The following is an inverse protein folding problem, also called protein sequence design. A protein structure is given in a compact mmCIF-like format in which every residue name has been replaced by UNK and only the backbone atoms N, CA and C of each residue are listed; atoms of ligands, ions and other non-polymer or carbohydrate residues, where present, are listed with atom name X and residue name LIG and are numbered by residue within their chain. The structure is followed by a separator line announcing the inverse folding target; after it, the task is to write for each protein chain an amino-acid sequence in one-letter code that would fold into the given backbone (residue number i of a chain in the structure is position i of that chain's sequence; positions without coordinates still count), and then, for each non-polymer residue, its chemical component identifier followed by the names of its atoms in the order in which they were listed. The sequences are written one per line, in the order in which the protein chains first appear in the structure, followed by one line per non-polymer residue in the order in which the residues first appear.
data_IF_918451068539
#
_entry.id   IF_918451068539
#
_cell.length_a   1.000
_cell.length_b   1.000
_cell.length_c   1.000
_cell.angle_alpha   90.00
_cell.angle_beta   90.00
_cell.angle_gamma   90.00
#
_symmetry.space_group_name_H-M   'P 1'
#
loop_
_entity.id
_entity.type
_entity.pdbx_description
1 polymer ?
#
# COMPACT_ATOMS: atom_id res chain seq x y z
N UNK A 1 7.76 -29.27 -1.14
CA UNK A 1 8.85 -28.84 -1.82
C UNK A 1 8.86 -28.64 -3.50
N UNK A 2 8.52 -27.68 -3.43
CA UNK A 2 9.44 -27.60 -4.83
C UNK A 2 10.18 -27.06 -4.90
N UNK A 3 11.37 -27.76 -5.88
CA UNK A 3 12.61 -27.52 -5.56
C UNK A 3 12.91 -26.54 -6.96
N UNK A 4 13.42 -24.89 -6.07
CA UNK A 4 13.65 -23.52 -6.51
C UNK A 4 14.64 -24.24 -7.91
N UNK A 5 14.40 -24.02 -9.44
CA UNK A 5 14.93 -24.34 -10.44
C UNK A 5 16.20 -23.27 -9.76
N UNK A 6 17.95 -23.73 -9.71
CA UNK A 6 18.86 -23.10 -9.84
C UNK A 6 18.77 -22.62 -11.36
N UNK A 7 18.96 -21.40 -11.39
CA UNK A 7 19.26 -20.66 -12.92
C UNK A 7 20.89 -21.42 -13.26
N UNK A 8 20.69 -22.11 -14.61
CA UNK A 8 22.12 -22.82 -14.93
C UNK A 8 22.74 -21.48 -15.08
N UNK A 9 24.05 -21.85 -14.70
CA UNK A 9 25.13 -21.01 -14.82
C UNK A 9 25.67 -19.97 -13.77
N UNK A 10 24.96 -20.04 -12.70
CA UNK A 10 25.18 -18.88 -11.87
C UNK A 10 26.34 -19.83 -10.62
N UNK A 11 27.46 -19.37 -10.28
CA UNK A 11 27.55 -20.36 -9.16
C UNK A 11 27.25 -19.85 -7.83
N UNK A 12 26.76 -20.95 -6.35
CA UNK A 12 26.19 -20.13 -5.46
C UNK A 12 27.13 -20.01 -4.84
N UNK A 13 26.65 -18.95 -4.01
CA UNK A 13 27.65 -17.95 -2.17
C UNK A 13 28.58 -17.23 -3.03
N UNK A 14 28.60 -16.81 -4.51
CA UNK A 14 30.08 -15.90 -4.72
C UNK A 14 29.37 -14.39 -3.84
N UNK A 15 30.66 -13.68 -3.46
CA UNK A 15 30.80 -12.39 -2.72
C UNK A 15 29.79 -11.76 -3.95
N UNK A 16 28.81 -10.81 -3.80
CA UNK A 16 28.38 -9.70 -4.53
C UNK A 16 28.26 -8.36 -4.19
N UNK A 17 28.74 -7.67 -5.11
CA UNK A 17 28.37 -5.53 -5.03
C UNK A 17 26.88 -5.82 -5.44
N UNK A 18 26.53 -4.98 -4.50
CA UNK A 18 25.37 -3.95 -4.38
C UNK A 18 24.99 -2.57 -4.57
N UNK A 19 24.16 -1.96 -6.16
CA UNK A 19 24.47 -0.99 -6.90
C UNK A 19 23.30 -0.53 -7.76
N UNK A 20 23.75 0.61 -7.66
CA UNK A 20 22.26 1.37 -8.88
C UNK A 20 22.47 0.46 -9.85
N UNK A 21 21.21 0.32 -10.52
CA UNK A 21 20.52 -0.30 -11.63
C UNK A 21 21.55 0.38 -12.84
N UNK A 22 21.45 -0.99 -13.48
CA UNK A 22 22.33 -0.32 -15.37
C UNK A 22 21.55 -0.90 -16.20
N UNK A 23 21.18 -0.89 -17.78
CA UNK A 23 20.40 -1.11 -18.56
C UNK A 23 20.88 -2.72 -19.02
N UNK A 24 21.84 -3.21 -18.68
CA UNK A 24 22.57 -4.14 -18.65
C UNK A 24 22.19 -5.40 -17.92
N UNK A 25 21.59 -4.98 -16.52
CA UNK A 25 20.73 -5.77 -15.95
C UNK A 25 19.56 -6.06 -16.35
N UNK A 26 19.17 -5.47 -16.76
CA UNK A 26 17.08 -6.40 -17.13
C UNK A 26 17.35 -6.94 -17.08
N UNK A 27 17.93 -7.85 -18.49
CA UNK A 27 17.61 -9.53 -18.52
C UNK A 27 18.03 -10.29 -17.35
N UNK A 28 18.90 -9.63 -16.45
CA UNK A 28 19.41 -10.46 -15.19
C UNK A 28 18.26 -10.06 -14.35
N UNK A 29 17.41 -9.08 -14.16
CA UNK A 29 16.56 -9.03 -13.15
C UNK A 29 15.10 -9.96 -13.72
N UNK A 30 14.98 -9.90 -15.19
CA UNK A 30 13.94 -11.00 -15.49
C UNK A 30 14.08 -11.98 -15.17
N UNK A 31 14.99 -12.58 -15.68
CA UNK A 31 15.75 -13.95 -15.25
C UNK A 31 15.19 -14.23 -13.84
N UNK A 32 16.26 -13.42 -12.62
CA UNK A 32 15.84 -13.39 -11.68
C UNK A 32 14.43 -13.68 -11.10
N UNK A 33 13.25 -12.99 -11.74
CA UNK A 33 11.64 -12.85 -11.49
C UNK A 33 11.18 -14.37 -11.83
N UNK A 34 11.56 -14.71 -12.90
CA UNK A 34 11.38 -15.89 -13.70
C UNK A 34 12.11 -17.25 -12.62
N UNK A 35 13.14 -16.96 -12.15
CA UNK A 35 13.34 -18.27 -10.79
C UNK A 35 12.52 -18.36 -10.00
N UNK A 36 12.19 -16.81 -9.00
CA UNK A 36 11.39 -17.00 -8.11
C UNK A 36 9.93 -17.30 -7.94
N UNK A 37 9.71 -16.79 -8.70
CA UNK A 37 7.51 -16.66 -9.00
C UNK A 37 7.13 -17.59 -10.54
N UNK A 38 8.17 -17.95 -11.34
CA UNK A 38 8.06 -18.27 -12.91
C UNK A 38 7.22 -17.31 -13.43
N UNK A 39 5.71 -17.41 -14.26
CA UNK A 39 5.37 -16.40 -14.95
C UNK A 39 4.56 -15.85 -13.95
N UNK A 40 4.33 -16.40 -12.72
CA UNK A 40 2.85 -15.91 -12.07
C UNK A 40 3.33 -14.66 -10.96
N UNK A 41 3.90 -13.78 -11.21
CA UNK A 41 4.30 -12.25 -10.49
C UNK A 41 3.21 -10.94 -11.55
N UNK A 42 2.64 -10.78 -10.63
CA UNK A 42 1.51 -9.82 -11.39
C UNK A 42 2.06 -8.57 -12.45
N UNK A 43 2.67 -8.10 -11.89
CA UNK A 43 3.15 -7.35 -12.63
C UNK A 43 4.41 -7.10 -13.47
N UNK A 44 4.20 -7.42 -15.22
CA UNK A 44 4.85 -7.95 -16.22
C UNK A 44 6.23 -6.95 -16.50
N UNK A 45 6.11 -5.85 -16.33
CA UNK A 45 7.16 -4.75 -16.31
C UNK A 45 8.35 -5.52 -16.16
N UNK A 46 8.41 -6.19 -15.06
CA UNK A 46 9.88 -6.80 -14.41
C UNK A 46 10.50 -7.83 -15.53
N UNK A 47 9.52 -8.72 -16.33
CA UNK A 47 9.52 -9.80 -16.88
C UNK A 47 10.13 -9.14 -18.82
N UNK A 48 10.07 -8.04 -18.66
CA UNK A 48 10.77 -7.22 -20.12
C UNK A 48 11.48 -6.35 -19.93
N UNK A 49 12.54 -6.76 -19.95
CA UNK A 49 14.16 -5.81 -19.72
C UNK A 49 13.88 -4.71 -20.89
N UNK A 50 12.95 -4.12 -21.84
CA UNK A 50 13.01 -3.17 -22.22
C UNK A 50 11.75 -1.81 -21.46
N UNK A 51 11.06 -2.57 -21.05
CA UNK A 51 9.61 -2.43 -20.49
C UNK A 51 10.42 -1.60 -19.15
N UNK A 52 11.42 -2.49 -18.30
CA UNK A 52 12.15 -2.03 -17.25
C UNK A 52 12.74 -0.85 -17.33
N UNK A 53 13.81 -0.73 -18.41
CA UNK A 53 14.32 0.32 -18.65
C UNK A 53 13.79 1.20 -18.91
N UNK A 54 12.60 1.47 -19.47
CA UNK A 54 12.06 2.69 -20.17
C UNK A 54 11.52 3.02 -18.49
N UNK A 55 10.84 2.19 -17.88
CA UNK A 55 10.32 2.62 -16.31
C UNK A 55 11.40 3.25 -16.12
N UNK A 56 12.61 2.71 -15.60
CA UNK A 56 13.62 3.25 -14.50
C UNK A 56 14.06 5.16 -15.01
N UNK A 57 14.02 4.74 -17.09
CA UNK A 57 14.17 5.94 -17.72
C UNK A 57 13.13 7.22 -16.95
N UNK A 58 12.03 6.68 -17.08
CA UNK A 58 10.82 7.90 -16.76
C UNK A 58 10.57 8.13 -15.43
N UNK A 59 11.48 7.31 -14.36
CA UNK A 59 11.59 7.66 -13.16
C UNK A 59 10.48 6.71 -12.14
N UNK A 60 9.93 5.96 -12.92
CA UNK A 60 8.35 5.04 -12.12
C UNK A 60 9.12 4.45 -12.01
N UNK A 61 10.12 3.53 -11.80
CA UNK A 61 10.84 2.30 -10.85
C UNK A 61 12.21 2.81 -10.87
N UNK A 62 12.89 2.49 -9.39
CA UNK A 62 13.97 2.77 -8.81
C UNK A 62 14.72 1.70 -8.15
N UNK A 63 15.13 0.71 -9.42
CA UNK A 63 15.86 -0.14 -8.89
C UNK A 63 17.45 -0.74 -7.94
N UNK A 64 17.27 -1.16 -7.17
CA UNK A 64 18.92 -1.68 -6.64
C UNK A 64 19.61 -3.26 -6.55
N UNK A 65 20.18 -3.40 -7.08
CA UNK A 65 20.76 -5.37 -7.65
C UNK A 65 21.82 -5.43 -7.06
N UNK A 66 21.82 -6.70 -6.84
CA UNK A 66 22.70 -7.29 -6.14
C UNK A 66 23.26 -8.59 -7.32
N UNK A 67 24.82 -8.06 -7.29
CA UNK A 67 25.74 -8.31 -8.78
C UNK A 67 26.68 -9.77 -8.14
N UNK A 68 27.25 -10.08 -8.93
CA UNK A 68 28.47 -11.23 -9.08
C UNK A 68 29.54 -10.64 -9.39
N UNK A 69 30.85 -11.09 -8.86
CA UNK A 69 31.81 -10.51 -9.81
C UNK A 69 31.84 -10.25 -11.44
N UNK A 70 30.53 -11.50 -11.56
CA UNK A 70 31.00 -11.71 -13.26
C UNK A 70 29.36 -10.43 -13.49
N UNK A 71 28.75 -10.04 -13.15
CA UNK A 71 27.87 -9.04 -13.40
C UNK A 71 26.22 -10.24 -13.71
N UNK A 72 26.41 -10.69 -12.98
CA UNK A 72 24.99 -11.63 -12.68
C UNK A 72 24.60 -10.99 -11.50
N UNK A 73 23.10 -10.67 -12.23
CA UNK A 73 22.14 -10.45 -11.31
C UNK A 73 21.51 -11.15 -10.39
N UNK A 74 21.52 -11.58 -8.63
CA UNK A 74 21.26 -12.57 -8.07
C UNK A 74 19.99 -11.82 -6.62
N UNK A 75 20.13 -10.77 -7.15
CA UNK A 75 18.77 -9.99 -6.31
C UNK A 75 18.98 -8.47 -6.54
N UNK A 76 17.47 -8.23 -6.46
CA UNK A 76 16.66 -6.83 -6.83
C UNK A 76 15.76 -6.40 -6.17
N UNK A 77 15.92 -4.79 -5.14
CA UNK A 77 14.57 -4.51 -4.59
C UNK A 77 14.30 -3.17 -5.88
N UNK A 78 12.85 -2.84 -5.42
CA UNK A 78 12.67 -2.15 -6.31
C UNK A 78 11.71 -1.02 -5.24
N UNK A 79 12.02 0.69 -5.77
CA UNK A 79 10.79 1.47 -5.44
C UNK A 79 9.85 2.00 -6.47
N UNK A 80 8.63 2.06 -6.65
CA UNK A 80 7.58 2.11 -7.63
C UNK A 80 6.33 2.97 -7.51
N UNK A 81 6.10 3.59 -8.50
CA UNK A 81 5.02 4.30 -8.05
C UNK A 81 3.81 3.68 -7.98
N UNK A 82 2.80 3.68 -7.17
CA UNK A 82 1.55 2.77 -6.99
C UNK A 82 0.65 3.97 -6.30
N UNK A 83 0.58 4.99 -5.68
CA UNK A 83 -0.09 6.08 -5.17
C UNK A 83 -0.69 6.98 -6.63
N UNK A 84 -1.41 7.61 -6.48
CA UNK A 84 -2.18 8.61 -6.91
C UNK A 84 -1.24 9.77 -7.35
N UNK A 85 -0.35 10.33 -6.94
CA UNK A 85 0.41 10.84 -6.97
C UNK A 85 1.78 10.56 -6.85
N UNK A 86 2.48 10.93 -8.15
CA UNK A 86 4.19 10.04 -8.43
C UNK A 86 5.19 10.31 -7.70
N UNK A 87 4.96 11.59 -7.43
CA UNK A 87 6.30 11.59 -5.78
C UNK A 87 6.12 10.59 -4.55
N UNK A 88 5.20 9.70 -4.65
CA UNK A 88 5.22 8.62 -3.75
C UNK A 88 5.50 7.56 -4.01
N UNK A 89 6.40 6.85 -3.84
CA UNK A 89 6.99 5.26 -3.91
C UNK A 89 6.83 4.22 -2.94
N UNK A 90 6.35 3.22 -3.60
CA UNK A 90 6.32 1.96 -2.71
C UNK A 90 7.61 1.36 -2.65
N UNK A 91 7.83 0.73 -1.41
CA UNK A 91 9.30 -0.35 -1.52
C UNK A 91 8.64 -1.71 -1.75
N UNK A 92 9.10 -2.38 -2.44
CA UNK A 92 8.63 -3.66 -2.98
C UNK A 92 8.89 -4.43 -4.17
N UNK A 93 8.64 -5.49 -4.80
CA UNK A 93 9.13 -6.02 -5.75
C UNK A 93 10.23 -6.90 -5.37
N UNK A 94 10.31 -7.26 -4.25
CA UNK A 94 12.05 -7.84 -3.79
C UNK A 94 12.17 -9.05 -3.90
N UNK A 95 13.25 -9.41 -4.11
CA UNK A 95 13.95 -10.96 -4.44
C UNK A 95 15.17 -11.21 -4.41
N UNK A 96 15.48 -12.35 -3.74
CA UNK A 96 16.61 -13.10 -3.98
C UNK A 96 16.67 -14.11 -4.60
N UNK A 97 17.60 -14.52 -5.24
CA UNK A 97 17.72 -16.26 -5.81
C UNK A 97 18.11 -17.01 -4.49
N UNK A 98 17.37 -18.46 -4.42
CA UNK A 98 17.43 -19.39 -3.85
C UNK A 98 18.94 -19.38 -3.01
N UNK A 99 19.60 -19.36 -3.66
CA UNK A 99 21.46 -19.93 -3.26
C UNK A 99 22.36 -18.72 -2.68
N UNK A 100 21.36 -17.31 -2.87
CA UNK A 100 22.05 -16.13 -1.79
C UNK A 100 21.10 -15.73 -0.80
N UNK A 101 19.90 -16.16 -0.35
CA UNK A 101 19.28 -16.49 0.20
C UNK A 101 19.92 -15.90 1.55
N UNK A 102 20.79 -17.04 2.38
CA UNK A 102 21.76 -17.08 3.77
C UNK A 102 22.01 -15.01 4.13
N UNK A 103 22.40 -14.41 2.93
CA UNK A 103 23.46 -13.58 3.49
C UNK A 103 22.56 -12.46 3.90
N UNK A 104 21.22 -12.54 4.21
CA UNK A 104 20.62 -10.80 4.56
C UNK A 104 20.83 -9.86 3.60
N UNK A 105 20.75 -10.47 2.12
CA UNK A 105 21.49 -9.77 0.80
C UNK A 105 19.95 -9.00 0.84
N UNK A 106 18.59 -9.09 0.98
CA UNK A 106 17.39 -8.47 0.29
C UNK A 106 17.58 -7.14 2.01
N UNK A 107 17.88 -7.32 2.87
CA UNK A 107 17.95 -6.14 4.02
C UNK A 107 19.03 -5.62 3.16
N UNK A 108 20.12 -5.84 3.19
CA UNK A 108 20.99 -4.87 2.53
C UNK A 108 20.64 -3.68 1.40
N UNK A 109 20.50 -4.83 0.69
CA UNK A 109 19.60 -4.10 -0.88
C UNK A 109 18.89 -2.79 -0.26
N UNK A 110 17.52 -3.13 0.75
CA UNK A 110 16.89 -2.27 1.04
C UNK A 110 17.69 -0.69 1.92
N UNK A 111 18.70 -1.65 2.54
CA UNK A 111 19.24 -0.17 2.76
C UNK A 111 20.32 0.66 2.14
N UNK A 112 20.51 -0.40 1.02
CA UNK A 112 21.10 0.63 -0.17
C UNK A 112 20.27 1.71 -0.80
N UNK A 113 19.03 1.14 -0.86
CA UNK A 113 18.13 1.88 -1.48
C UNK A 113 17.53 3.12 -1.12
N UNK A 114 17.51 2.97 0.37
CA UNK A 114 16.78 3.90 0.93
C UNK A 114 17.97 5.04 1.32
N UNK A 115 19.01 4.66 1.66
CA UNK A 115 20.29 5.91 1.97
C UNK A 115 20.75 6.00 0.94
N UNK A 116 20.84 5.27 -0.28
CA UNK A 116 22.17 5.93 -1.71
C UNK A 116 21.00 6.03 -2.95
N UNK A 117 20.17 5.10 -3.16
CA UNK A 117 19.29 5.60 -4.47
C UNK A 117 18.71 6.41 -3.96
N UNK A 118 17.73 6.59 -2.92
CA UNK A 118 16.24 7.57 -2.87
C UNK A 118 16.87 8.81 -2.85
N UNK A 119 18.28 9.27 -2.15
CA UNK A 119 19.06 10.74 -2.05
C UNK A 119 19.61 11.33 -3.51
N UNK A 120 19.98 10.14 -4.42
CA UNK A 120 20.00 10.48 -5.71
C UNK A 120 19.03 10.58 -6.63
N UNK A 121 17.85 10.25 -6.30
CA UNK A 121 16.71 9.96 -7.27
C UNK A 121 15.68 11.03 -6.90
N UNK A 122 15.98 12.01 -5.57
CA UNK A 122 15.41 12.81 -5.06
C UNK A 122 14.11 12.79 -4.80
N UNK A 123 13.65 11.38 -4.36
CA UNK A 123 12.22 11.17 -3.54
C UNK A 123 12.19 11.47 -2.61
N UNK A 124 10.72 11.90 -2.68
CA UNK A 124 10.03 13.33 -1.90
C UNK A 124 9.71 12.36 -0.46
N UNK A 125 8.95 10.74 -0.62
CA UNK A 125 7.70 10.05 0.00
C UNK A 125 8.44 8.77 -0.37
N UNK A 126 8.34 7.52 0.88
CA UNK A 126 8.53 6.55 0.35
C UNK A 126 7.31 5.66 1.11
N UNK A 127 6.61 5.00 1.08
CA UNK A 127 5.57 3.91 1.67
C UNK A 127 5.66 2.77 1.45
N UNK A 128 5.64 1.35 2.22
CA UNK A 128 5.35 -0.12 2.28
C UNK A 128 3.78 -0.28 3.03
N UNK A 129 3.35 -1.59 2.74
CA UNK A 129 2.42 -2.45 3.18
C UNK A 129 2.91 -3.90 4.16
N UNK A 130 2.75 -3.33 5.44
CA UNK A 130 3.32 -5.02 5.67
C UNK A 130 2.21 -5.91 6.48
N UNK A 131 2.09 -6.91 5.81
CA UNK A 131 1.05 -8.17 6.26
C UNK A 131 1.15 -8.28 7.43
N UNK A 132 -0.29 -8.67 7.61
CA UNK A 132 -0.24 -8.61 9.24
C UNK A 132 -0.54 -9.98 9.40
N UNK A 133 -0.43 -11.44 8.73
CA UNK A 133 0.05 -12.39 9.16
C UNK A 133 1.00 -12.93 10.31
N UNK A 134 1.88 -12.04 10.10
CA UNK A 134 3.42 -12.23 10.73
C UNK A 134 3.78 -10.74 10.74
N UNK A 135 5.05 -11.01 11.85
CA UNK A 135 5.42 -9.26 12.34
C UNK A 135 6.58 -8.57 11.21
N UNK A 136 7.11 -10.17 11.07
CA UNK A 136 8.69 -9.73 10.00
C UNK A 136 8.52 -8.94 9.15
N UNK A 137 7.69 -8.25 8.42
CA UNK A 137 7.80 -7.06 7.47
C UNK A 137 7.50 -5.63 8.35
N UNK A 138 6.92 -5.89 9.55
CA UNK A 138 6.39 -5.04 10.51
C UNK A 138 8.12 -4.75 11.00
N UNK A 139 8.90 -5.67 12.01
CA UNK A 139 10.01 -5.20 12.15
C UNK A 139 10.88 -4.68 11.09
N UNK A 140 10.92 -4.75 9.85
CA UNK A 140 11.81 -4.44 8.51
C UNK A 140 11.40 -2.90 8.48
N UNK A 141 10.03 -2.87 8.32
CA UNK A 141 9.68 -1.37 8.33
C UNK A 141 9.86 -0.23 9.57
N UNK A 142 9.76 -1.08 10.32
CA UNK A 142 10.69 -0.29 11.71
C UNK A 142 11.74 0.46 11.80
N UNK A 143 12.62 -0.68 11.48
CA UNK A 143 14.24 -0.78 11.37
C UNK A 143 14.56 0.12 10.23
N UNK A 144 13.89 0.32 9.34
CA UNK A 144 14.49 0.96 7.85
C UNK A 144 13.31 2.65 8.52
N UNK A 145 13.10 2.63 9.48
CA UNK A 145 12.41 3.84 9.64
C UNK A 145 11.07 4.72 9.07
N UNK A 146 10.19 3.48 8.65
CA UNK A 146 8.95 3.98 8.26
C UNK A 146 7.92 3.89 9.57
N UNK A 147 6.86 4.77 9.46
CA UNK A 147 6.56 4.98 10.57
C UNK A 147 4.50 4.67 10.09
N UNK A 148 4.03 3.87 10.68
CA UNK A 148 2.64 3.38 10.26
C UNK A 148 1.51 4.44 10.77
N UNK A 149 0.80 4.80 9.29
CA UNK A 149 -0.28 5.34 9.60
C UNK A 149 -1.58 5.18 9.06
N UNK A 150 -1.90 3.68 8.59
CA UNK A 150 -3.07 3.39 8.06
C UNK A 150 -3.38 1.76 8.08
N UNK A 151 -4.51 1.35 8.46
CA UNK A 151 -4.43 -0.19 8.41
C UNK A 151 -5.39 -0.26 6.89
N UNK A 152 -5.09 -1.47 5.97
CA UNK A 152 -6.04 -1.96 5.15
C UNK A 152 -6.63 -3.14 5.61
N UNK A 153 -7.83 -2.80 5.69
CA UNK A 153 -8.59 -4.62 6.12
C UNK A 153 -8.77 -5.32 5.46
N UNK A 154 -8.20 -6.50 5.41
CA UNK A 154 -8.83 -8.01 5.03
C UNK A 154 -8.38 -7.58 3.54
N UNK A 155 -6.86 -6.84 3.15
CA UNK A 155 -6.59 -6.11 1.95
C UNK A 155 -6.11 -7.94 0.79
N UNK A 156 -5.65 -8.71 1.88
CA UNK A 156 -5.34 -9.59 0.50
C UNK A 156 -6.71 -11.22 0.53
N UNK A 157 -6.52 -11.98 -0.33
CA UNK A 157 -7.28 -12.96 -0.10
C UNK A 157 -6.32 -14.25 0.88
N UNK A 158 -6.46 -15.00 1.28
CA UNK A 158 -6.07 -16.31 2.05
C UNK A 158 -5.32 -17.18 0.99
N UNK A 159 -5.67 -17.05 0.02
CA UNK A 159 -5.56 -17.95 -1.68
C UNK A 159 -3.95 -17.76 -1.79
N UNK A 160 -3.61 -16.00 -1.65
CA UNK A 160 -2.29 -15.51 -1.86
C UNK A 160 -1.21 -15.77 -1.34
N UNK A 161 -1.23 -16.56 -0.35
CA UNK A 161 -0.72 -17.32 1.15
C UNK A 161 -0.93 -18.90 1.29
N UNK A 162 -1.48 -19.13 0.18
CA UNK A 162 -1.50 -21.33 0.17
C UNK A 162 -0.09 -21.35 0.55
N UNK A 163 0.90 -21.29 -0.35
CA UNK A 163 2.09 -21.95 -0.11
C UNK A 163 3.07 -21.89 1.41
N UNK A 164 2.82 -20.35 1.83
CA UNK A 164 3.27 -20.50 3.44
C UNK A 164 2.37 -20.84 4.21
N UNK A 165 0.93 -21.54 3.97
CA UNK A 165 -0.16 -21.81 5.00
C UNK A 165 -0.15 -21.26 5.97
N UNK A 166 0.39 -19.84 6.28
CA UNK A 166 0.00 -18.69 6.60
C UNK A 166 -1.34 -18.02 7.20
N UNK A 167 -2.28 -18.01 6.84
CA UNK A 167 -3.51 -17.15 6.65
C UNK A 167 -4.91 -18.10 6.82
N UNK A 168 -5.67 -17.71 7.25
CA UNK A 168 -7.03 -18.92 7.39
C UNK A 168 -8.02 -18.21 7.06
N UNK A 169 -7.81 -16.39 6.91
CA UNK A 169 -8.66 -15.62 6.21
C UNK A 169 -8.24 -14.68 5.21
N UNK A 170 -8.70 -13.97 4.72
CA UNK A 170 -7.91 -12.60 4.33
C UNK A 170 -7.36 -11.83 5.17
N UNK A 171 -5.98 -11.12 5.00
CA UNK A 171 -4.82 -10.55 5.38
C UNK A 171 -5.25 -9.15 5.33
N UNK A 172 -4.73 -8.58 6.50
CA UNK A 172 -4.85 -7.15 7.07
C UNK A 172 -3.34 -6.60 6.13
N UNK A 173 -3.14 -5.76 5.90
CA UNK A 173 -1.79 -4.76 6.25
C UNK A 173 -1.55 -3.64 6.75
N UNK A 174 -0.51 -3.04 6.99
CA UNK A 174 -0.44 -1.81 7.72
C UNK A 174 0.90 -1.27 6.26
N UNK A 175 0.05 0.02 6.27
CA UNK A 175 0.36 1.19 5.24
C UNK A 175 1.86 2.16 5.94
N UNK A 176 3.05 1.82 6.43
CA UNK A 176 3.73 2.83 6.88
C UNK A 176 4.80 3.86 6.00
N UNK A 177 4.65 5.03 6.32
CA UNK A 177 5.85 6.02 5.46
C UNK A 177 7.25 6.53 6.08
N UNK A 178 7.44 6.88 5.24
CA UNK A 178 9.03 7.81 5.07
C UNK A 178 9.27 8.79 4.02
N UNK A 179 9.51 10.05 5.34
CA UNK A 179 9.94 11.01 4.61
C UNK A 179 10.90 11.34 4.17
N UNK A 180 11.41 11.91 2.77
CA UNK A 180 12.73 12.08 2.41
C UNK A 180 12.87 13.48 2.80
N UNK A 181 12.28 14.34 1.67
CA UNK A 181 11.62 15.73 1.39
C UNK A 181 10.66 16.61 2.17
N UNK A 182 10.81 16.57 3.90
CA UNK A 182 9.99 17.02 4.25
C UNK A 182 9.31 18.25 3.37
N UNK A 183 7.93 18.42 3.77
CA UNK A 183 7.30 19.57 3.14
C UNK A 183 5.95 20.05 3.88
N UNK A 184 5.60 21.17 4.15
CA UNK A 184 4.60 21.62 5.19
C UNK A 184 2.97 21.55 4.54
N UNK A 185 2.14 21.32 4.96
CA UNK A 185 1.23 20.57 4.32
C UNK A 185 0.01 21.60 5.16
N UNK A 186 -1.44 22.05 4.64
CA UNK A 186 -2.31 21.73 5.73
C UNK A 186 -3.58 20.37 5.52
N UNK A 187 -3.85 20.17 6.30
CA UNK A 187 -5.05 18.80 6.76
C UNK A 187 -6.41 19.58 7.13
N UNK A 188 -7.20 18.95 6.54
CA UNK A 188 -8.81 19.57 6.72
C UNK A 188 -9.25 18.07 7.16
N UNK A 189 -9.00 17.93 8.14
CA UNK A 189 -10.05 16.88 9.37
C UNK A 189 -10.99 16.53 9.56
N UNK A 190 -11.86 15.38 8.96
CA UNK A 190 -13.39 15.43 9.24
C UNK A 190 -13.44 15.25 10.64
N UNK A 191 -14.89 16.00 11.39
CA UNK A 191 -14.82 15.96 12.50
C UNK A 191 -14.89 14.40 13.05
N UNK A 192 -15.53 13.73 12.86
CA UNK A 192 -15.90 12.19 13.48
C UNK A 192 -14.34 11.46 13.41
N UNK A 193 -13.45 12.18 12.82
CA UNK A 193 -11.63 11.32 12.63
C UNK A 193 -11.06 12.39 13.15
N UNK A 194 -11.48 13.65 13.42
CA UNK A 194 -10.41 14.37 13.98
C UNK A 194 -9.43 14.22 15.03
N UNK A 195 -9.92 13.38 16.45
CA UNK A 195 -8.79 13.28 17.16
C UNK A 195 -8.07 12.00 17.05
N UNK A 196 -8.62 11.10 16.10
CA UNK A 196 -7.86 9.89 15.86
C UNK A 196 -6.94 10.17 14.51
N UNK A 197 -6.86 11.08 13.76
CA UNK A 197 -6.29 11.80 12.74
C UNK A 197 -5.09 12.53 13.33
N UNK A 198 -5.37 13.31 14.55
CA UNK A 198 -4.27 13.75 14.97
C UNK A 198 -3.33 13.12 15.96
N UNK A 199 -3.88 11.96 16.23
CA UNK A 199 -3.12 10.90 17.54
C UNK A 199 -2.38 10.20 16.09
N UNK A 200 -2.93 9.67 15.12
CA UNK A 200 -1.92 9.53 14.39
C UNK A 200 -0.90 10.09 13.83
N UNK A 201 -0.96 11.23 13.57
CA UNK A 201 -0.45 12.26 12.88
C UNK A 201 0.75 12.53 14.01
N UNK A 202 0.55 12.78 15.26
CA UNK A 202 1.46 12.77 16.29
C UNK A 202 2.79 11.77 16.40
N UNK A 203 2.55 10.54 15.90
CA UNK A 203 3.29 9.70 15.27
C UNK A 203 4.63 9.63 14.62
N UNK A 204 4.45 10.13 13.77
CA UNK A 204 5.27 10.71 12.51
C UNK A 204 5.80 12.22 12.67
N UNK A 205 6.85 12.30 11.80
CA UNK A 205 7.34 13.43 12.34
C UNK A 205 7.10 14.20 10.85
N UNK A 206 6.08 15.12 10.59
CA UNK A 206 5.56 15.54 9.41
C UNK A 206 5.20 17.43 10.03
N UNK A 207 5.20 18.14 9.15
CA UNK A 207 4.79 19.60 9.14
C UNK A 207 3.25 20.00 9.25
N UNK A 208 2.45 19.56 9.58
CA UNK A 208 0.84 19.84 9.11
C UNK A 208 0.35 21.14 9.89
N UNK A 209 -0.56 21.45 9.16
CA UNK A 209 -1.59 22.73 9.93
C UNK A 209 -2.91 22.11 9.92
N UNK A 210 -3.68 21.90 10.82
CA UNK A 210 -4.99 21.44 11.17
C UNK A 210 -5.92 21.89 10.67
N UNK A 211 -6.86 22.09 10.02
CA UNK A 211 -8.13 22.69 9.52
C UNK A 211 -9.00 21.75 9.94
N UNK A 212 -10.64 22.57 10.54
CA UNK A 212 -11.65 22.31 10.66
C UNK A 212 -12.45 21.98 9.54
N UNK A 213 -12.76 20.79 9.41
CA UNK A 213 -13.91 20.64 8.28
C UNK A 213 -15.38 20.98 8.71
N UNK A 214 -16.14 21.31 7.90
CA UNK A 214 -17.64 21.55 8.18
C UNK A 214 -18.37 20.19 7.43
N UNK A 215 -18.92 19.64 8.08
CA UNK A 215 -19.63 17.76 7.76
C UNK A 215 -21.04 17.92 6.85
N UNK A 216 -21.44 19.06 7.14
CA UNK A 216 -23.01 19.56 6.61
C UNK A 216 -22.93 20.60 5.22
N UNK A 217 -21.28 21.07 4.84
CA UNK A 217 -21.04 21.83 3.80
C UNK A 217 -22.03 21.15 2.58
N UNK A 218 -22.33 22.02 2.05
CA UNK A 218 -23.72 21.36 0.44
C UNK A 218 -22.16 21.30 -0.74
N UNK A 219 -22.29 19.58 -0.98
CA UNK A 219 -21.54 19.14 -1.86
C UNK A 219 -21.66 20.13 -3.27
N UNK A 220 -21.12 20.42 -4.24
CA UNK A 220 -21.10 20.81 -5.70
C UNK A 220 -20.46 20.21 -6.34
N UNK A 221 -20.92 20.75 -7.79
CA UNK A 221 -19.37 20.51 -8.57
C UNK A 221 -20.01 18.71 -9.07
N UNK A 222 -18.89 18.48 -10.16
CA UNK A 222 -19.07 17.33 -10.43
C UNK A 222 -18.21 16.40 -9.80
N UNK A 223 -18.36 14.96 -9.72
CA UNK A 223 -17.62 14.15 -8.88
C UNK A 223 -16.21 13.23 -9.90
N UNK A 224 -15.31 13.33 -9.83
CA UNK A 224 -14.44 12.83 -10.30
C UNK A 224 -13.92 11.66 -9.75
N UNK A 225 -14.28 10.33 -10.18
CA UNK A 225 -13.76 8.98 -9.86
C UNK A 225 -12.74 8.61 -10.84
N UNK A 226 -11.28 8.36 -10.59
CA UNK A 226 -10.44 7.02 -10.76
C UNK A 226 -10.63 5.43 -10.65
N UNK A 227 -10.78 4.95 -10.84
CA UNK A 227 -11.40 3.05 -10.32
C UNK A 227 -10.29 2.07 -10.92
N UNK A 228 -9.62 1.65 -10.02
CA UNK A 228 -8.51 0.17 -10.35
C UNK A 228 -8.86 -0.78 -9.31
N UNK A 229 -9.41 -1.75 -10.01
CA UNK A 229 -9.81 -2.98 -9.56
C UNK A 229 -8.92 -3.91 -9.89
N UNK A 230 -8.19 -4.82 -8.79
CA UNK A 230 -7.23 -6.01 -8.78
C UNK A 230 -7.79 -7.14 -8.59
N UNK A 231 -8.52 -8.00 -9.65
CA UNK A 231 -8.64 -9.26 -9.64
C UNK A 231 -8.45 -10.38 -8.93
N UNK A 232 -7.13 -10.22 -8.94
CA UNK A 232 -6.05 -11.32 -8.00
C UNK A 232 -6.91 -10.97 -6.25
N UNK A 233 -6.88 -9.74 -5.65
CA UNK A 233 -6.74 -9.16 -4.38
C UNK A 233 -8.36 -9.32 -4.12
N UNK A 234 -9.56 -9.51 -4.92
CA UNK A 234 -10.60 -8.72 -5.45
C UNK A 234 -11.27 -7.99 -4.37
N UNK A 235 -10.29 -6.87 -4.83
CA UNK A 235 -10.17 -5.50 -4.42
C UNK A 235 -10.03 -3.89 -5.53
N UNK A 236 -11.07 -3.72 -5.14
CA UNK A 236 -10.79 -2.12 -5.59
C UNK A 236 -10.14 -0.61 -5.07
N UNK A 237 -9.50 -0.10 -5.65
CA UNK A 237 -8.67 1.34 -5.15
C UNK A 237 -9.98 2.37 -5.87
N UNK A 238 -10.15 3.07 -4.92
CA UNK A 238 -11.01 4.31 -5.74
C UNK A 238 -10.28 5.68 -5.18
N UNK A 239 -9.75 6.41 -6.21
CA UNK A 239 -9.40 8.09 -5.87
C UNK A 239 -10.86 8.93 -6.41
N UNK A 240 -11.07 9.47 -5.08
CA UNK A 240 -12.05 10.44 -5.32
C UNK A 240 -10.80 11.80 -5.67
N UNK A 241 -10.89 12.42 -6.81
CA UNK A 241 -10.17 13.64 -7.68
C UNK A 241 -11.37 14.73 -7.47
N UNK A 242 -11.72 15.12 -7.33
CA UNK A 242 -13.05 15.86 -7.37
C UNK A 242 -14.44 15.12 -6.33
N UNK A 243 -14.69 15.93 -5.41
CA UNK A 243 -16.14 15.73 -4.52
C UNK A 243 -16.86 16.87 -5.39
N UNK A 244 -17.65 15.60 -5.87
CA UNK A 244 -18.99 16.75 -6.10
C UNK A 244 -20.54 16.31 -5.48
N UNK A 245 -21.19 17.25 -6.12
CA UNK A 245 -23.04 17.16 -6.29
C UNK A 245 -23.48 15.90 -6.41
N UNK A 246 -22.54 15.17 -7.03
CA UNK A 246 -23.57 13.74 -7.49
C UNK A 246 -23.00 12.49 -6.73
N UNK A 247 -22.01 13.01 -6.13
CA UNK A 247 -20.84 11.78 -5.09
C UNK A 247 -22.27 10.06 -4.79
N UNK A 248 -23.05 11.25 -4.13
CA UNK A 248 -24.11 10.02 -3.42
C UNK A 248 -24.31 8.96 -5.02
N UNK A 249 -25.28 9.67 -5.92
CA UNK A 249 -25.61 8.97 -7.39
C UNK A 249 -24.21 7.82 -7.62
N UNK A 250 -22.93 8.52 -7.68
CA UNK A 250 -21.58 7.94 -8.46
C UNK A 250 -21.07 6.89 -7.54
N UNK A 251 -20.94 6.75 -6.55
CA UNK A 251 -20.74 5.80 -5.18
C UNK A 251 -22.02 4.66 -5.72
N UNK A 252 -23.23 4.67 -5.59
CA UNK A 252 -24.60 4.07 -5.52
C UNK A 252 -23.93 3.39 -7.28
N UNK A 253 -24.00 3.91 -7.97
CA UNK A 253 -23.01 3.06 -9.33
C UNK A 253 -22.28 2.39 -9.47
N UNK A 254 -21.04 2.87 -8.87
CA UNK A 254 -19.93 2.10 -8.10
C UNK A 254 -20.18 0.94 -7.58
N UNK A 255 -20.50 1.21 -6.11
CA UNK A 255 -20.99 0.25 -5.39
C UNK A 255 -21.97 -1.66 -5.91
N UNK A 256 -22.64 -1.17 -6.80
CA UNK A 256 -23.52 -1.87 -7.51
C UNK A 256 -22.22 -2.71 -9.31
N UNK A 257 -21.46 -2.04 -9.45
CA UNK A 257 -20.56 -2.42 -10.35
C UNK A 257 -19.64 -3.33 -9.81
N UNK A 258 -19.10 -3.01 -8.68
CA UNK A 258 -18.07 -3.76 -7.63
C UNK A 258 -18.60 -4.88 -7.32
N UNK A 259 -19.98 -4.88 -6.74
CA UNK A 259 -20.26 -6.40 -6.59
C UNK A 259 -21.03 -7.19 -7.80
N UNK A 260 -21.50 -6.78 -8.90
CA UNK A 260 -21.65 -7.64 -10.61
C UNK A 260 -20.14 -8.16 -10.77
N UNK A 261 -18.69 -7.83 -10.15
CA UNK A 261 -17.74 -8.13 -10.15
C UNK A 261 -17.09 -8.79 -9.21
N UNK A 262 -17.96 -8.78 -8.30
CA UNK A 262 -17.48 -9.95 -7.21
C UNK A 262 -16.16 -9.45 -6.67
N UNK A 263 -16.00 -8.16 -6.54
CA UNK A 263 -15.08 -7.30 -5.54
C UNK A 263 -15.83 -7.38 -4.02
N UNK A 264 -14.76 -7.98 -3.05
CA UNK A 264 -15.15 -8.02 -1.66
C UNK A 264 -14.37 -6.51 -0.83
N UNK A 265 -13.72 -5.84 -0.95
CA UNK A 265 -12.93 -4.97 -0.60
C UNK A 265 -12.60 -3.83 -1.44
N UNK A 266 -13.38 -2.36 -1.06
CA UNK A 266 -13.52 -1.42 -1.50
C UNK A 266 -12.69 -0.34 -0.88
N UNK A 267 -11.75 0.25 -1.26
CA UNK A 267 -10.92 1.06 -0.57
C UNK A 267 -11.40 2.50 -1.12
N UNK A 268 -11.96 3.95 -0.64
CA UNK A 268 -11.69 5.11 -1.20
C UNK A 268 -10.47 5.96 -0.37
N UNK A 269 -10.04 6.63 -1.94
CA UNK A 269 -9.08 7.58 -0.94
C UNK A 269 -9.47 9.30 -1.28
N UNK A 270 -9.86 10.12 -0.39
CA UNK A 270 -10.07 11.31 0.20
C UNK A 270 -9.18 12.39 -0.04
N UNK A 271 -9.03 13.05 -1.05
CA UNK A 271 -7.81 14.54 -0.77
C UNK A 271 -7.85 14.94 0.79
N UNK A 272 -7.23 15.04 1.71
CA UNK A 272 -7.72 15.87 3.14
C UNK A 272 -7.49 17.44 2.94
N UNK A 273 -6.66 17.69 1.45
CA UNK A 273 -6.69 19.61 1.30
C UNK A 273 -8.72 19.55 0.67
N UNK A 274 -9.32 18.89 0.72
CA UNK A 274 -10.35 19.36 0.25
C UNK A 274 -11.32 20.11 1.63
N UNK A 275 -11.79 21.33 1.11
CA UNK A 275 -12.85 21.43 2.47
C UNK A 275 -13.90 21.01 2.22
N UNK A 276 -14.57 19.88 1.50
CA UNK A 276 -16.02 19.23 1.20
C UNK A 276 -15.12 17.56 1.51
N UNK A 277 -13.88 16.93 2.12
CA UNK A 277 -13.97 16.18 2.48
C UNK A 277 -14.81 15.39 3.83
N UNK A 278 -14.96 16.17 4.66
CA UNK A 278 -15.88 16.02 6.02
C UNK A 278 -17.27 15.71 5.08
N UNK A 279 -18.07 16.50 4.53
CA UNK A 279 -19.10 15.70 3.83
C UNK A 279 -19.30 14.61 2.60
N UNK A 280 -17.91 14.29 2.57
CA UNK A 280 -17.94 12.63 1.54
C UNK A 280 -17.73 11.68 2.64
N UNK A 281 -17.24 11.94 3.82
CA UNK A 281 -17.04 10.85 4.68
C UNK A 281 -18.86 10.83 4.79
N UNK A 282 -19.22 11.72 5.22
CA UNK A 282 -20.58 11.60 5.91
C UNK A 282 -21.56 10.99 4.47
N UNK A 283 -21.27 11.09 3.69
CA UNK A 283 -21.97 10.44 2.75
C UNK A 283 -21.38 8.71 2.77
N UNK A 284 -20.44 8.42 2.85
CA UNK A 284 -20.00 7.17 2.52
C UNK A 284 -20.12 6.46 4.26
N UNK A 285 -20.05 6.85 4.67
CA UNK A 285 -20.21 5.92 6.13
C UNK A 285 -21.80 5.51 6.39
N UNK A 286 -23.13 5.99 5.48
CA UNK A 286 -24.06 4.89 5.53
C UNK A 286 -24.05 3.89 4.35
N UNK A 287 -23.31 3.30 3.84
CA UNK A 287 -22.83 2.63 3.01
C UNK A 287 -21.92 1.29 3.49
N UNK A 288 -21.40 1.81 4.82
CA UNK A 288 -20.34 0.73 5.23
C UNK A 288 -19.11 1.02 5.39
N UNK A 289 -18.63 1.99 4.76
CA UNK A 289 -17.52 2.67 5.22
C UNK A 289 -16.93 2.85 6.10
N UNK A 290 -15.71 3.03 6.85
CA UNK A 290 -15.15 3.19 8.09
C UNK A 290 -13.55 3.63 7.80
N UNK A 291 -13.16 4.19 8.89
CA UNK A 291 -11.19 4.61 8.54
C UNK A 291 -10.68 3.63 8.14
N UNK A 292 -9.86 3.60 7.53
CA UNK A 292 -8.13 3.00 7.58
C UNK A 292 -7.02 3.70 7.93
N UNK A 293 -7.03 4.90 7.78
CA UNK A 293 -6.48 6.18 8.29
C UNK A 293 -5.94 7.23 7.19
N UNK A 294 -4.85 8.21 7.35
CA UNK A 294 -4.05 8.91 6.79
C UNK A 294 -3.14 8.61 6.45
N UNK A 295 -2.56 9.44 4.92
CA UNK A 295 -1.83 8.75 3.76
C UNK A 295 -0.88 10.16 3.52
N UNK A 296 0.52 9.82 3.98
CA UNK A 296 1.11 11.63 3.65
C UNK A 296 1.36 11.35 2.20
N UNK A 297 1.50 12.21 1.78
CA UNK A 297 1.06 13.16 0.33
C UNK A 297 0.60 12.26 -0.55
N UNK A 298 -0.46 11.56 -0.38
CA UNK A 298 -0.81 10.54 -0.99
C UNK A 298 -1.47 11.14 -2.56
N UNK A 299 -1.81 12.23 -2.94
CA UNK A 299 -2.29 13.38 -3.73
C UNK A 299 -1.06 14.66 -3.98
N UNK A 300 0.01 13.97 -3.34
CA UNK A 300 0.78 15.50 -3.24
C UNK A 300 0.55 16.37 -2.07
N UNK A 301 -0.40 16.44 -1.55
CA UNK A 301 -1.56 16.61 -0.21
C UNK A 301 -1.69 15.04 0.15
N UNK A 302 -2.20 15.35 1.54
CA UNK A 302 -2.49 14.11 2.22
C UNK A 302 -3.38 13.35 2.04
N UNK A 303 -3.75 12.14 1.85
CA UNK A 303 -4.84 11.40 1.89
C UNK A 303 -5.61 10.94 2.82
N UNK A 304 -7.30 10.47 2.90
CA UNK A 304 -7.28 9.70 4.14
C UNK A 304 -8.19 8.55 3.26
N UNK A 305 -7.83 7.53 3.89
CA UNK A 305 -8.38 5.96 3.49
C UNK A 305 -9.81 5.12 4.00
N UNK A 306 -10.80 5.49 3.66
CA UNK A 306 -11.79 5.04 4.05
C UNK A 306 -11.99 3.59 3.15
N UNK A 307 -12.42 2.88 3.91
CA UNK A 307 -12.34 0.92 3.39
C UNK A 307 -13.81 0.60 3.82
N UNK A 308 -14.36 -0.31 2.58
CA UNK A 308 -15.65 -0.96 2.86
C UNK A 308 -15.20 -3.01 2.82
N UNK A 309 -15.11 -3.90 3.99
CA UNK A 309 -14.87 -4.93 3.86
C UNK A 309 -15.91 -5.86 4.48
N UNK A 310 -16.12 -7.26 4.21
CA UNK A 310 -16.88 -7.80 4.33
C UNK A 310 -17.50 -7.71 6.01
N UNK A 311 -18.53 -8.12 6.25
CA UNK A 311 -19.12 -8.20 7.04
C UNK A 311 -18.81 -8.25 8.47
N UNK A 312 -18.13 -9.57 8.54
CA UNK A 312 -16.92 -10.32 9.30
C UNK A 312 -15.97 -9.84 9.40
N UNK A 313 -14.77 -8.91 9.15
CA UNK A 313 -13.41 -9.25 9.33
C UNK A 313 -13.13 -10.43 9.90
N UNK A 314 -11.48 -10.85 9.36
CA UNK A 314 -10.82 -11.57 9.75
C UNK A 314 -9.65 -10.66 11.17
N UNK A 315 -10.37 -10.27 11.46
CA UNK A 315 -9.68 -9.33 13.22
C UNK A 315 -8.41 -10.48 13.69
N UNK A 316 -9.00 -12.18 14.25
CA UNK A 316 -8.27 -12.75 14.80
C UNK A 316 -7.10 -13.21 13.98
N UNK A 317 -6.75 -13.19 13.11
CA UNK A 317 -5.40 -14.00 12.50
C UNK A 317 -4.25 -12.55 12.42
N UNK A 318 -4.36 -11.06 12.77
CA UNK A 318 -4.00 -10.06 12.47
C UNK A 318 -2.96 -10.31 13.60
N UNK A 319 -1.47 -9.46 13.72
CA UNK A 319 -0.52 -10.05 14.72
C UNK A 319 0.02 -8.27 14.12
N UNK A 320 0.37 -8.24 15.49
CA UNK A 320 1.05 -6.53 15.28
C UNK A 320 1.84 -6.42 16.36
N UNK A 321 2.98 -5.68 15.37
CA UNK A 321 4.37 -5.35 16.36
C UNK A 321 4.38 -3.48 16.52
N UNK A 322 4.36 -3.54 18.10
CA UNK A 322 5.08 -2.03 18.23
C UNK A 322 3.72 -1.36 18.72
N UNK A 323 3.67 -0.11 19.39
CA UNK A 323 2.49 0.56 20.18
C UNK A 323 1.83 1.60 19.11
N UNK A 324 2.77 2.02 18.08
CA UNK A 324 1.88 3.12 17.21
C UNK A 324 0.75 2.24 16.63
N UNK A 325 1.06 0.58 15.55
CA UNK A 325 0.92 0.01 15.39
C UNK A 325 -0.47 -0.54 15.77
N UNK A 326 -0.70 -1.07 16.97
CA UNK A 326 -1.46 -1.04 17.65
C UNK A 326 -2.49 -0.23 17.99
N UNK A 327 -2.13 1.10 18.61
CA UNK A 327 -3.05 2.08 18.54
C UNK A 327 -4.31 2.75 17.28
N UNK A 328 -3.25 2.33 15.57
CA UNK A 328 -3.59 2.04 14.52
C UNK A 328 -4.96 1.44 14.59
N UNK A 329 -4.34 0.12 14.43
CA UNK A 329 -5.48 -0.96 14.87
C UNK A 329 -6.59 -0.65 15.38
N UNK A 330 -6.25 0.04 16.96
CA UNK A 330 -7.60 0.10 17.83
C UNK A 330 -8.53 0.89 17.42
N UNK A 331 -8.44 2.32 17.26
CA UNK A 331 -8.51 3.54 15.86
C UNK A 331 -9.84 2.94 14.99
N UNK A 332 -8.89 2.05 14.39
CA UNK A 332 -9.60 1.65 13.04
C UNK A 332 -10.60 0.35 13.42
N UNK A 333 -10.39 -0.15 14.03
CA UNK A 333 -11.31 -1.39 14.58
C UNK A 333 -12.56 -0.75 15.39
N UNK A 334 -12.36 0.17 16.35
CA UNK A 334 -13.32 0.79 17.05
C UNK A 334 -14.53 1.54 15.87
N UNK A 335 -14.03 2.37 15.21
CA UNK A 335 -14.92 3.20 14.07
C UNK A 335 -15.42 1.75 13.01
N UNK A 336 -14.90 0.95 12.58
CA UNK A 336 -15.45 -0.39 12.47
C UNK A 336 -16.84 -0.66 13.27
N UNK A 337 -16.33 -1.06 14.73
CA UNK A 337 -17.41 -1.69 15.46
C UNK A 337 -18.68 -0.50 15.42
N UNK A 338 -18.31 1.15 15.76
CA UNK A 338 -19.17 1.71 15.99
C UNK A 338 -20.15 1.94 14.55
N UNK A 339 -19.55 1.61 13.21
CA UNK A 339 -20.47 1.40 12.02
C UNK A 339 -20.93 0.33 12.42
N UNK A 340 -20.82 -1.10 13.06
CA UNK A 340 -21.79 -2.23 13.26
C UNK A 340 -22.92 -2.06 14.19
N UNK A 341 -22.66 -1.21 15.25
CA UNK A 341 -23.60 -1.18 16.72
C UNK A 341 -24.11 0.02 16.01
N UNK A 342 -24.64 0.65 15.28
CA UNK A 342 -25.68 1.92 14.42
C UNK A 342 -26.46 1.09 13.38
N UNK A 343 -26.79 -0.08 13.38
CA UNK A 343 -28.21 -0.18 12.58
C UNK A 343 -28.42 -1.62 13.56
N UNK A 344 -29.82 -1.61 13.91
CA UNK A 344 -30.36 -2.60 14.67
C UNK A 344 -31.46 -2.68 13.02
N UNK A 345 -31.51 -2.16 12.10
CA UNK A 345 -32.45 -2.18 10.94
C UNK A 345 -32.36 -2.69 9.08
N UNK A 346 -31.51 -3.10 9.15
CA UNK A 346 -30.58 -3.83 8.01
C UNK A 346 -30.92 -5.67 8.15
N UNK A 347 -31.09 -6.46 9.37
CA UNK A 347 -31.54 -7.56 9.46
C UNK A 347 -32.79 -7.94 9.14
N UNK A 348 -33.26 -7.95 7.84
CA UNK A 348 -34.92 -7.74 7.25
C UNK A 348 -34.79 -7.30 5.96
N UNK A 349 -33.74 -8.15 4.96
CA UNK A 349 -34.90 -8.42 3.69
C UNK A 349 -34.16 -9.29 3.23
N UNK A 350 -33.98 -10.90 3.07
CA UNK A 350 -33.05 -11.82 2.01
C UNK A 350 -34.69 -13.00 2.39
N UNK A 351 -35.36 -12.57 1.22
CA UNK A 351 -36.24 -14.20 1.15
C UNK A 351 -35.51 -14.78 -0.44
#
# INVERSE_FOLDING_TARGET
MSQGQHQPGIEPGQEVEIGLFRPEDAPGVAACFRAVYGEGYPVKTYYHPRELIAAVQRGQIIPVVARTPRGEVVGVVNMFNSAPFKGVYEVGAGLVLPSYRERRLNHDMIGYLLETAVPLEKVPMGYGEAVLNHVYQQKTQHAMRYVATALEVDLMPAAAYSKEKSATGRVAAMMAFRSYQPHARQVTLPPRYAAALREIYAGIDLQRTFLEADPGAALQGVTELEVEVFDFASAARVTVREIGADLTRRMDDLLAEMRGRGVVVIQVWLNLASPLVAAAVEVLRPWGFFLGGPLPRWFDEDGLLMQKVPAQPNWRDIKIQGQQNQRIFDLVRQDWQELQGGDPAREGTSA
#
